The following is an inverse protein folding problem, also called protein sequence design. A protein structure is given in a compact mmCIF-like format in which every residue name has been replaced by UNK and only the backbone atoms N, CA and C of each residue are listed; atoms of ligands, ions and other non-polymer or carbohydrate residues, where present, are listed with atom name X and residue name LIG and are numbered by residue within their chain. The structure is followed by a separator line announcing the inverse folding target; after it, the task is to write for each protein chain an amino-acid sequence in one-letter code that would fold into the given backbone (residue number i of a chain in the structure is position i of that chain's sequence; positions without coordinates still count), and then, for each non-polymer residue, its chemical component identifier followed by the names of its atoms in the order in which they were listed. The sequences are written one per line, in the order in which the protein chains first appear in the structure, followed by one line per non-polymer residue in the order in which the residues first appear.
data_IF_096591361865
#
_entry.id   IF_096591361865
#
_cell.length_a   1.000
_cell.length_b   1.000
_cell.length_c   1.000
_cell.angle_alpha   90.00
_cell.angle_beta   90.00
_cell.angle_gamma   90.00
#
_symmetry.space_group_name_H-M   'P 1'
#
loop_
_entity.id
_entity.type
_entity.pdbx_description
1 polymer ?
#
# COMPACT_ATOMS: atom_id res chain seq x y z
N UNK A 1 5.79 -0.25 -0.16
CA UNK A 1 6.24 -2.02 -0.23
C UNK A 1 5.20 -2.76 -0.81
N UNK A 2 4.93 -3.43 -1.73
CA UNK A 2 3.92 -4.68 -2.29
C UNK A 2 4.65 -5.88 -2.43
N UNK A 3 4.74 -6.40 -1.30
CA UNK A 3 5.70 -8.01 -1.71
C UNK A 3 5.17 -8.39 -0.49
N UNK A 4 5.42 -9.76 -0.85
CA UNK A 4 5.37 -10.60 0.25
C UNK A 4 6.85 -11.74 0.24
N UNK A 5 7.50 -11.71 1.21
CA UNK A 5 8.92 -12.50 1.30
C UNK A 5 8.78 -14.32 1.95
N UNK A 6 8.36 -15.00 0.74
CA UNK A 6 8.55 -16.43 1.38
C UNK A 6 7.14 -17.15 0.94
N UNK A 7 6.98 -18.42 0.85
CA UNK A 7 6.37 -18.67 0.66
C UNK A 7 5.32 -19.16 1.70
N UNK A 8 4.41 -18.56 2.20
CA UNK A 8 3.83 -18.21 2.97
C UNK A 8 2.29 -19.52 3.06
N UNK A 9 1.87 -19.86 4.64
CA UNK A 9 2.58 -20.07 5.56
C UNK A 9 3.91 -20.68 6.18
N UNK A 10 4.50 -21.59 5.19
CA UNK A 10 5.22 -22.19 5.55
C UNK A 10 6.67 -21.55 5.58
N UNK A 11 7.13 -20.41 5.32
CA UNK A 11 8.48 -19.62 4.74
C UNK A 11 7.75 -17.99 5.16
N UNK A 12 7.88 -17.63 6.46
CA UNK A 12 7.26 -16.57 6.55
C UNK A 12 7.85 -15.46 6.97
N UNK A 13 9.02 -15.88 7.43
CA UNK A 13 10.20 -15.42 8.77
C UNK A 13 10.88 -13.86 7.84
N UNK A 14 11.33 -13.58 6.62
CA UNK A 14 11.57 -13.33 5.71
C UNK A 14 10.23 -12.09 5.41
N UNK A 15 8.96 -12.16 5.35
CA UNK A 15 7.74 -11.37 5.53
C UNK A 15 8.21 -10.37 7.19
N UNK A 16 7.86 -11.12 7.90
CA UNK A 16 7.93 -10.68 9.21
C UNK A 16 9.18 -9.51 9.76
N UNK A 17 10.27 -10.56 8.80
CA UNK A 17 11.39 -9.23 9.29
C UNK A 17 11.29 -8.05 8.68
N UNK A 18 11.11 -8.52 7.33
CA UNK A 18 10.79 -6.84 6.54
C UNK A 18 9.71 -6.25 7.07
N UNK A 19 8.83 -6.21 7.45
CA UNK A 19 7.88 -5.48 8.21
C UNK A 19 8.15 -4.40 9.72
N UNK A 20 8.82 -5.47 10.19
CA UNK A 20 9.91 -5.16 11.39
C UNK A 20 10.82 -3.86 11.38
N UNK A 21 11.40 -4.63 10.20
CA UNK A 21 12.72 -3.31 9.59
C UNK A 21 12.15 -2.04 9.09
N UNK A 22 11.16 -2.53 8.61
CA UNK A 22 10.55 -1.00 8.11
C UNK A 22 10.15 -0.19 9.10
N UNK A 23 9.69 -0.56 9.95
CA UNK A 23 8.83 -0.08 11.27
C UNK A 23 10.04 0.83 11.81
N UNK A 24 11.48 0.32 11.92
CA UNK A 24 12.53 1.04 12.96
C UNK A 24 12.51 2.36 12.18
N UNK A 25 12.19 2.68 10.97
CA UNK A 25 12.53 3.89 10.39
C UNK A 25 11.35 4.77 10.89
N UNK A 26 11.64 5.84 11.76
CA UNK A 26 11.06 6.65 12.04
C UNK A 26 10.75 7.82 11.20
N UNK A 27 11.01 8.27 10.39
CA UNK A 27 11.19 9.27 9.60
C UNK A 27 10.53 8.84 7.64
N UNK A 28 10.92 7.46 7.04
CA UNK A 28 9.95 7.38 6.28
C UNK A 28 8.56 7.55 6.43
N UNK A 29 8.12 7.97 5.30
CA UNK A 29 6.90 7.40 5.23
C UNK A 29 6.55 6.35 4.64
N UNK A 30 5.54 5.35 5.22
CA UNK A 30 6.05 4.07 4.37
C UNK A 30 4.30 3.95 3.93
N UNK A 31 4.56 3.43 2.30
CA UNK A 31 3.25 3.48 1.96
C UNK A 31 3.10 2.06 1.27
N UNK A 32 2.36 1.35 2.11
CA UNK A 32 1.75 -0.26 1.69
C UNK A 32 1.38 -0.57 0.77
N UNK A 33 0.43 -1.53 -0.51
CA UNK A 33 0.08 -2.00 -0.96
C UNK A 33 -0.42 -3.51 -1.44
N UNK A 34 -1.17 -3.84 -2.29
CA UNK A 34 -1.44 -5.18 -2.42
C UNK A 34 -1.79 -6.10 -1.53
N UNK A 35 -2.29 -6.51 -1.77
CA UNK A 35 -4.34 -7.56 -0.57
C UNK A 35 -3.08 -8.76 -0.13
N UNK A 36 -2.13 -9.37 -0.68
CA UNK A 36 -1.53 -10.41 0.27
C UNK A 36 -0.41 -9.46 1.28
N UNK A 37 0.21 -8.40 0.64
CA UNK A 37 1.15 -7.26 1.86
C UNK A 37 0.18 -7.36 2.79
N UNK A 38 -0.66 -6.42 2.72
CA UNK A 38 -1.75 -6.19 3.47
C UNK A 38 -2.13 -7.36 4.69
N UNK A 39 -2.59 -8.54 4.00
CA UNK A 39 -2.99 -10.03 4.50
C UNK A 39 -2.23 -10.38 5.62
N UNK A 40 -0.67 -10.62 5.29
CA UNK A 40 0.56 -11.27 5.61
C UNK A 40 0.93 -10.33 6.45
N UNK A 41 1.02 -8.69 6.66
CA UNK A 41 1.29 -7.52 7.63
C UNK A 41 0.11 -8.01 8.82
N UNK A 42 -0.86 -8.03 8.47
CA UNK A 42 -1.62 -8.72 9.99
C UNK A 42 -1.73 -9.81 10.46
N UNK A 43 -1.52 -10.94 9.50
CA UNK A 43 -1.18 -12.28 9.97
C UNK A 43 -0.50 -11.97 10.99
N UNK A 44 0.95 -11.56 10.58
CA UNK A 44 2.38 -11.78 10.52
C UNK A 44 2.65 -11.14 12.42
N UNK A 45 2.21 -9.89 12.06
CA UNK A 45 2.69 -8.24 13.08
C UNK A 45 1.28 -7.72 13.39
N UNK A 46 -0.09 -8.52 13.59
CA UNK A 46 -1.09 -7.78 14.12
C UNK A 46 -0.90 -6.59 15.25
N UNK A 47 -0.61 -6.72 15.96
CA UNK A 47 -0.31 -5.43 17.33
C UNK A 47 0.71 -4.13 16.24
N UNK A 48 1.80 -4.12 15.53
CA UNK A 48 2.65 -3.48 14.66
C UNK A 48 1.77 -2.98 13.76
N UNK A 49 0.68 -3.83 13.11
CA UNK A 49 -0.52 -3.43 12.13
C UNK A 49 -1.24 -2.62 12.51
N UNK A 50 -1.89 -2.91 13.64
CA UNK A 50 -3.16 -1.78 14.44
C UNK A 50 -2.06 -0.19 14.76
N UNK A 51 -1.15 -0.47 15.53
CA UNK A 51 -0.21 0.58 15.40
C UNK A 51 -0.06 1.70 14.53
N UNK A 52 0.21 0.87 13.13
CA UNK A 52 0.93 1.79 11.96
C UNK A 52 -0.74 2.27 11.29
N UNK A 53 -2.02 1.92 11.52
CA UNK A 53 -2.95 2.09 10.93
C UNK A 53 -3.34 3.92 11.78
N UNK A 54 -2.85 3.58 13.15
CA UNK A 54 -2.94 4.83 13.81
C UNK A 54 -2.29 6.30 13.60
N UNK A 55 -0.83 5.83 12.48
CA UNK A 55 0.52 6.35 12.48
C UNK A 55 0.31 7.39 10.99
N UNK A 56 0.27 8.36 11.35
CA UNK A 56 0.29 9.52 9.58
C UNK A 56 1.81 8.92 9.24
N UNK A 57 2.55 8.54 9.25
CA UNK A 57 3.71 8.13 8.68
C UNK A 57 3.77 7.08 7.85
N UNK A 58 2.47 6.13 7.72
CA UNK A 58 2.01 5.17 6.85
C UNK A 58 0.40 5.26 5.94
N UNK A 59 0.48 4.91 4.80
CA UNK A 59 -0.71 5.16 4.10
C UNK A 59 -0.68 3.66 3.62
N UNK A 60 -1.96 2.99 3.52
CA UNK A 60 -1.97 1.57 3.44
C UNK A 60 -2.90 1.86 2.16
N UNK A 61 -2.66 1.80 0.77
CA UNK A 61 -3.26 1.60 -0.27
C UNK A 61 -4.28 0.68 -0.58
N UNK A 62 -5.25 0.53 -0.85
CA UNK A 62 -6.99 -0.57 -1.12
C UNK A 62 -7.20 -0.53 -2.55
N UNK A 63 -6.34 0.31 -3.37
CA UNK A 63 -6.96 0.14 -4.77
C UNK A 63 -6.59 -0.73 -5.78
N UNK A 64 -5.71 -1.95 -4.68
CA UNK A 64 -5.24 -2.70 -5.76
C UNK A 64 -3.99 -2.81 -7.03
N UNK A 65 -4.92 -3.29 -8.47
CA UNK A 65 -4.33 -2.81 -9.58
C UNK A 65 -4.15 -1.54 -10.16
N UNK A 66 -5.62 -0.79 -9.36
CA UNK A 66 -4.98 0.71 -9.78
C UNK A 66 -3.50 1.35 -9.39
N UNK A 67 -3.50 1.58 -8.36
CA UNK A 67 -2.04 2.12 -7.58
C UNK A 67 -0.99 1.13 -7.92
N UNK A 68 -0.69 -0.37 -8.57
CA UNK A 68 0.17 -0.87 -9.00
C UNK A 68 0.40 0.04 -10.46
N UNK A 69 -0.58 0.13 -11.25
CA UNK A 69 -1.00 0.81 -12.87
C UNK A 69 -0.19 1.83 -12.55
N UNK A 70 -0.81 3.18 -11.56
CA UNK A 70 0.38 4.35 -11.35
C UNK A 70 1.04 4.16 -10.95
N UNK A 71 1.52 3.10 -10.34
CA UNK A 71 3.57 3.50 -9.93
C UNK A 71 4.13 3.15 -11.52
N UNK A 72 3.21 1.79 -12.42
CA UNK A 72 4.06 1.47 -13.50
C UNK A 72 4.62 2.76 -14.44
N UNK A 73 3.26 3.20 -14.50
CA UNK A 73 2.92 4.76 -15.40
C UNK A 73 3.81 5.71 -14.77
N UNK A 74 4.05 5.55 -13.38
CA UNK A 74 4.87 6.73 -12.82
C UNK A 74 4.13 7.76 -12.88
N UNK A 75 2.64 7.91 -12.80
CA UNK A 75 1.72 9.08 -12.48
C UNK A 75 0.47 8.37 -12.52
N UNK A 76 -0.73 8.84 -11.63
CA UNK A 76 -1.87 8.30 -11.24
C UNK A 76 -2.77 9.31 -12.86
N UNK A 77 -2.10 10.24 -13.63
CA UNK A 77 -2.87 10.78 -14.52
C UNK A 77 -3.02 10.35 -15.20
N UNK A 78 -2.72 8.89 -15.29
CA UNK A 78 -2.77 8.28 -16.82
C UNK A 78 -3.91 7.31 -16.49
N UNK A 79 -4.60 7.18 -15.50
CA UNK A 79 -5.92 6.25 -15.29
C UNK A 79 -7.25 6.81 -15.87
N UNK A 80 -7.68 6.16 -16.70
CA UNK A 80 -8.78 6.21 -17.36
C UNK A 80 -9.90 7.83 -16.20
N UNK A 81 -10.17 6.74 -14.79
CA UNK A 81 -11.44 8.00 -13.96
C UNK A 81 -10.65 8.77 -13.49
N UNK A 82 -9.40 9.01 -13.28
CA UNK A 82 -8.88 10.20 -12.92
C UNK A 82 -8.96 11.23 -14.28
N UNK A 83 -8.22 10.88 -15.68
CA UNK A 83 -8.66 11.96 -16.89
C UNK A 83 -10.15 12.58 -16.54
N UNK A 84 -10.91 11.48 -16.26
CA UNK A 84 -12.41 11.86 -16.86
C UNK A 84 -12.83 13.02 -16.23
N UNK A 85 -12.17 12.48 -14.21
CA UNK A 85 -12.54 14.02 -13.24
C UNK A 85 -11.89 14.67 -13.48
N UNK A 86 -10.02 15.01 -14.21
CA UNK A 86 -9.39 16.18 -14.59
C UNK A 86 -10.43 16.94 -15.70
N UNK A 87 -11.13 16.25 -16.66
CA UNK A 87 -11.77 16.54 -17.79
C UNK A 87 -13.20 17.66 -17.65
N UNK A 88 -13.71 16.82 -16.50
CA UNK A 88 -14.84 17.50 -15.77
C UNK A 88 -14.36 18.59 -14.42
N UNK A 89 -13.71 18.54 -14.42
CA UNK A 89 -13.07 19.76 -13.27
C UNK A 89 -13.71 20.75 -13.47
N UNK A 90 -14.81 21.13 -12.65
CA UNK A 90 -15.60 22.63 -13.45
C UNK A 90 -16.75 22.84 -14.13
N UNK A 91 -17.16 21.53 -14.58
CA UNK A 91 -18.22 20.89 -15.32
C UNK A 91 -19.16 20.59 -14.24
N UNK A 92 -20.22 21.19 -13.51
CA UNK A 92 -21.39 21.13 -12.58
C UNK A 92 -21.47 19.74 -12.77
N UNK A 93 -22.61 19.05 -12.46
CA UNK A 93 -22.90 17.77 -12.64
C UNK A 93 -24.38 17.98 -13.50
N UNK A 94 -24.07 16.98 -14.42
CA UNK A 94 -25.15 17.37 -15.76
C UNK A 94 -26.27 16.38 -15.10
#
# INVERSE_FOLDING_TARGET
VNAVMGFTPHFFEGSEKLDRTIDQNRYAQKLYGGGDTLQEFKNLSPGLYLAAMDNAQYYFFTGGGSVLKAIEEGTPYGLEPVKALIENAGTGPK
#
